data_IF_592932199207
#
_entry.id   IF_592932199207
#
_cell.length_a   1.000
_cell.length_b   1.000
_cell.length_c   1.000
_cell.angle_alpha   90.00
_cell.angle_beta   90.00
_cell.angle_gamma   90.00
#
_symmetry.space_group_name_H-M   'P 1'
#
loop_
_entity.id
_entity.type
_entity.pdbx_description
1 polymer ?
#
# COMPACT_ATOMS: atom_id res chain seq x y z
N UNK A 1 -22.60 49.15 -16.98
CA UNK A 1 -22.08 48.21 -15.77
C UNK A 1 -20.50 48.02 -15.64
N UNK A 2 -20.13 48.41 -14.60
CA UNK A 2 -19.14 48.50 -13.64
C UNK A 2 -18.23 46.71 -13.79
N UNK A 3 -17.94 46.30 -14.29
CA UNK A 3 -17.01 45.10 -14.03
C UNK A 3 -16.18 45.36 -13.00
N UNK A 4 -16.27 45.52 -11.39
CA UNK A 4 -15.10 45.38 -10.46
C UNK A 4 -14.24 44.39 -10.70
N UNK A 5 -13.15 44.27 -10.96
CA UNK A 5 -12.04 43.19 -10.98
C UNK A 5 -11.38 43.33 -9.55
N UNK A 6 -11.49 42.13 -9.05
CA UNK A 6 -10.81 41.94 -7.70
C UNK A 6 -8.98 41.91 -8.23
N UNK A 7 -8.33 42.03 -6.89
CA UNK A 7 -7.06 42.51 -6.92
C UNK A 7 -6.34 41.07 -7.36
N UNK A 8 -6.74 40.29 -7.76
CA UNK A 8 -5.39 38.72 -8.15
C UNK A 8 -6.12 38.75 -9.73
N UNK A 9 -6.49 39.07 -10.49
CA UNK A 9 -7.13 38.84 -11.54
C UNK A 9 -7.76 37.34 -11.99
N UNK A 10 -8.37 37.33 -11.23
CA UNK A 10 -9.46 35.70 -11.53
C UNK A 10 -10.38 36.12 -11.90
N UNK A 11 -10.78 35.60 -13.16
CA UNK A 11 -12.41 35.52 -13.73
C UNK A 11 -13.28 34.68 -13.17
N UNK A 12 -14.09 34.34 -12.83
CA UNK A 12 -14.89 33.02 -12.52
C UNK A 12 -15.25 32.69 -13.98
N UNK A 13 -15.42 31.47 -14.26
CA UNK A 13 -15.85 30.45 -15.42
C UNK A 13 -17.06 31.06 -15.59
N UNK A 14 -17.69 31.14 -17.09
CA UNK A 14 -18.48 31.24 -17.69
C UNK A 14 -19.49 30.17 -17.08
N UNK A 15 -20.46 30.13 -16.46
CA UNK A 15 -21.49 29.09 -15.86
C UNK A 15 -22.34 29.49 -17.49
N UNK A 16 -22.30 28.92 -18.43
CA UNK A 16 -23.42 28.47 -19.64
C UNK A 16 -25.05 28.39 -18.90
N UNK A 17 -26.27 28.87 -18.88
CA UNK A 17 -27.33 28.16 -18.52
C UNK A 17 -27.97 27.27 -19.12
N UNK A 18 -27.83 26.14 -18.55
CA UNK A 18 -28.76 24.72 -18.40
C UNK A 18 -29.32 24.63 -20.03
N UNK A 19 -29.57 24.48 -21.03
CA UNK A 19 -31.03 24.46 -21.92
C UNK A 19 -31.63 23.10 -20.91
N UNK A 20 -32.81 23.17 -21.18
CA UNK A 20 -33.56 22.44 -20.41
C UNK A 20 -33.89 21.06 -20.93
N UNK A 21 -33.39 19.69 -20.70
CA UNK A 21 -33.34 18.68 -20.75
C UNK A 21 -34.90 18.45 -21.37
N UNK A 22 -35.18 17.75 -22.34
CA UNK A 22 -36.70 17.87 -22.52
C UNK A 22 -36.88 16.39 -21.87
N UNK A 23 -37.47 16.52 -20.96
CA UNK A 23 -38.45 15.34 -20.30
C UNK A 23 -39.30 14.56 -21.50
N UNK A 24 -39.60 13.56 -21.81
CA UNK A 24 -40.39 12.58 -22.04
C UNK A 24 -40.12 11.74 -23.38
N UNK A 25 -39.12 10.09 -22.94
CA UNK A 25 -39.72 9.18 -23.46
C UNK A 25 -39.99 8.30 -23.06
N UNK A 26 -41.14 7.92 -21.62
CA UNK A 26 -41.70 6.54 -21.65
C UNK A 26 -42.04 6.18 -22.68
N UNK A 27 -41.34 4.22 -23.23
CA UNK A 27 -42.19 3.63 -23.84
C UNK A 27 -43.42 2.93 -23.86
N UNK A 28 -44.45 3.03 -24.45
CA UNK A 28 -45.61 3.07 -24.60
C UNK A 28 -45.89 1.33 -24.31
N UNK A 29 -46.31 1.19 -22.51
CA UNK A 29 -47.03 0.01 -22.25
C UNK A 29 -48.37 -0.67 -23.46
N UNK A 30 -47.49 -2.25 -23.67
CA UNK A 30 -48.39 -2.69 -24.83
C UNK A 30 -48.44 -4.10 -24.30
N UNK A 31 -49.39 -4.67 -24.71
CA UNK A 31 -50.39 -5.27 -23.75
C UNK A 31 -50.16 -6.93 -23.97
N UNK A 32 -49.69 -7.35 -22.36
CA UNK A 32 -49.38 -8.95 -22.08
C UNK A 32 -50.36 -9.93 -22.57
N UNK A 33 -49.89 -10.32 -24.18
CA UNK A 33 -50.83 -11.81 -24.63
C UNK A 33 -50.62 -13.13 -23.51
N UNK A 34 -51.82 -13.07 -22.49
CA UNK A 34 -51.87 -14.88 -22.45
C UNK A 34 -53.72 -14.60 -21.85
N UNK A 35 -54.59 -14.42 -22.98
CA UNK A 35 -55.41 -15.24 -22.41
C UNK A 35 -55.79 -15.80 -23.90
N UNK A 36 -55.74 -16.91 -23.66
CA UNK A 36 -56.21 -18.16 -24.58
C UNK A 36 -57.48 -17.90 -25.31
N UNK A 37 -57.12 -18.29 -26.68
CA UNK A 37 -58.31 -19.34 -27.50
C UNK A 37 -58.44 -18.97 -28.86
N UNK A 38 -57.77 -20.58 -28.86
CA UNK A 38 -58.21 -21.44 -30.23
C UNK A 38 -58.03 -20.86 -31.94
N UNK A 39 -57.09 -21.75 -32.29
CA UNK A 39 -57.40 -21.88 -33.73
C UNK A 39 -56.17 -21.83 -35.02
N UNK A 40 -55.55 -23.29 -35.31
CA UNK A 40 -54.66 -23.76 -36.23
C UNK A 40 -53.75 -23.00 -37.12
N UNK A 41 -52.97 -23.85 -36.90
CA UNK A 41 -51.75 -24.28 -37.92
C UNK A 41 -50.86 -23.52 -39.36
N UNK A 42 -49.97 -23.45 -39.51
CA UNK A 42 -49.06 -23.90 -40.05
C UNK A 42 -47.51 -23.67 -39.50
N UNK A 43 -46.73 -24.48 -40.07
CA UNK A 43 -45.12 -24.63 -39.19
C UNK A 43 -44.47 -24.10 -40.53
N UNK A 44 -43.66 -23.13 -40.09
CA UNK A 44 -42.23 -22.98 -41.07
C UNK A 44 -40.87 -22.75 -40.21
N UNK A 45 -40.32 -23.71 -40.32
CA UNK A 45 -38.99 -24.29 -39.51
C UNK A 45 -38.05 -22.43 -40.02
N UNK A 46 -37.11 -21.65 -39.38
CA UNK A 46 -36.11 -21.68 -39.32
C UNK A 46 -35.23 -21.53 -38.02
N UNK A 47 -34.47 -22.40 -38.05
CA UNK A 47 -33.12 -22.70 -37.60
C UNK A 47 -32.75 -21.16 -37.37
N UNK A 48 -32.84 -20.68 -36.33
CA UNK A 48 -31.96 -19.92 -35.11
C UNK A 48 -31.03 -20.64 -34.67
N UNK A 49 -30.24 -21.65 -34.67
CA UNK A 49 -28.97 -22.15 -33.84
C UNK A 49 -28.74 -21.15 -32.85
N UNK A 50 -28.78 -20.92 -31.89
CA UNK A 50 -28.90 -20.11 -31.02
C UNK A 50 -27.24 -20.62 -30.41
N UNK A 51 -26.22 -20.22 -31.00
CA UNK A 51 -25.00 -21.00 -30.70
C UNK A 51 -24.58 -20.19 -28.87
N UNK A 52 -25.38 -20.78 -28.03
CA UNK A 52 -24.84 -20.88 -26.78
C UNK A 52 -22.97 -20.93 -26.64
N UNK A 53 -22.56 -19.77 -27.30
CA UNK A 53 -21.03 -19.35 -26.45
C UNK A 53 -21.42 -19.32 -25.51
N UNK A 54 -21.07 -20.47 -24.54
CA UNK A 54 -20.51 -20.81 -23.11
C UNK A 54 -19.66 -19.73 -22.58
N UNK A 55 -19.69 -18.38 -22.08
CA UNK A 55 -18.63 -17.53 -21.51
C UNK A 55 -17.80 -18.37 -21.16
N UNK A 56 -16.57 -19.16 -21.38
CA UNK A 56 -16.26 -20.01 -19.82
C UNK A 56 -15.48 -18.76 -18.93
N UNK A 57 -16.31 -19.02 -18.24
CA UNK A 57 -15.75 -18.26 -16.77
C UNK A 57 -14.17 -18.06 -16.22
N UNK A 58 -13.27 -17.49 -17.32
CA UNK A 58 -11.99 -17.95 -17.08
C UNK A 58 -11.64 -17.85 -15.61
N UNK A 59 -11.21 -18.77 -14.53
CA UNK A 59 -10.88 -18.94 -13.38
C UNK A 59 -9.65 -17.75 -12.93
N UNK A 60 -10.47 -17.24 -11.85
CA UNK A 60 -9.48 -16.42 -11.16
C UNK A 60 -8.38 -15.89 -11.54
N UNK A 61 -7.61 -15.11 -11.53
CA UNK A 61 -6.31 -14.89 -12.39
C UNK A 61 -5.51 -15.31 -11.05
N UNK A 62 -4.80 -16.44 -10.81
CA UNK A 62 -3.74 -17.04 -9.95
C UNK A 62 -3.29 -16.27 -9.44
N UNK A 63 -3.40 -15.34 -8.17
CA UNK A 63 -2.12 -14.14 -7.36
C UNK A 63 -0.79 -14.67 -7.59
N UNK A 64 -0.34 -14.02 -8.05
CA UNK A 64 1.21 -13.99 -8.15
C UNK A 64 1.86 -14.10 -7.31
N UNK A 65 3.10 -14.86 -6.95
CA UNK A 65 4.16 -15.41 -5.63
C UNK A 65 4.54 -13.60 -5.46
N UNK A 66 4.87 -13.50 -4.16
CA UNK A 66 5.41 -12.32 -3.47
C UNK A 66 7.00 -12.26 -4.55
N UNK A 67 7.04 -13.39 -4.39
CA UNK A 67 8.83 -13.12 -4.91
C UNK A 67 8.71 -12.86 -6.34
N UNK A 68 7.20 -13.18 -7.11
CA UNK A 68 7.73 -12.46 -8.70
C UNK A 68 7.64 -10.57 -8.75
N UNK A 69 7.75 -10.08 -7.58
CA UNK A 69 7.46 -8.59 -7.42
C UNK A 69 9.10 -8.04 -7.73
N UNK A 70 10.05 -9.31 -7.46
CA UNK A 70 11.35 -9.57 -7.11
C UNK A 70 12.14 -9.75 -8.41
N UNK A 71 11.27 -10.22 -9.45
CA UNK A 71 12.15 -11.22 -10.47
C UNK A 71 12.38 -10.16 -11.52
N UNK A 72 12.61 -9.27 -11.29
CA UNK A 72 13.60 -8.16 -12.04
C UNK A 72 14.40 -7.40 -11.69
N UNK A 73 14.60 -7.89 -10.19
CA UNK A 73 16.05 -7.50 -8.90
C UNK A 73 17.45 -7.48 -10.04
N UNK A 74 18.12 -6.65 -10.00
CA UNK A 74 19.80 -6.97 -10.69
C UNK A 74 20.36 -6.91 -9.69
N UNK A 75 21.70 -7.51 -9.36
CA UNK A 75 22.64 -7.86 -8.58
C UNK A 75 22.90 -6.61 -6.98
N UNK A 76 23.04 -5.65 -8.02
CA UNK A 76 22.59 -4.16 -6.81
C UNK A 76 21.52 -4.38 -6.08
N UNK A 77 20.58 -4.53 -6.69
CA UNK A 77 19.18 -4.22 -6.05
C UNK A 77 19.23 -5.18 -4.88
N UNK A 78 20.08 -6.89 -4.97
CA UNK A 78 19.80 -7.83 -4.10
C UNK A 78 20.73 -6.98 -2.95
N UNK A 79 22.19 -6.54 -3.18
CA UNK A 79 22.79 -5.81 -2.20
C UNK A 79 21.85 -4.72 -1.22
N UNK A 80 21.19 -3.65 -1.90
CA UNK A 80 20.26 -2.67 -1.74
C UNK A 80 19.47 -3.19 -0.53
N UNK A 81 18.64 -4.26 -1.04
CA UNK A 81 17.72 -5.17 0.02
C UNK A 81 18.48 -5.61 0.71
N UNK A 82 19.31 -6.03 1.07
CA UNK A 82 20.22 -6.46 2.22
C UNK A 82 20.68 -5.31 2.87
N UNK A 83 21.26 -4.50 2.66
CA UNK A 83 21.81 -3.41 3.31
C UNK A 83 20.17 -2.68 3.95
N UNK A 84 19.67 -2.14 2.92
CA UNK A 84 18.18 -1.80 3.93
C UNK A 84 17.36 -2.30 4.61
N UNK A 85 17.28 -3.41 4.93
CA UNK A 85 16.71 -4.67 5.46
C UNK A 85 17.68 -4.68 7.15
N UNK A 86 18.93 -4.43 7.16
CA UNK A 86 19.98 -4.76 8.43
C UNK A 86 19.82 -3.04 8.45
N UNK A 87 19.75 -2.08 7.90
CA UNK A 87 19.30 -1.05 8.85
C UNK A 87 17.81 -0.60 9.00
N UNK A 88 17.18 -1.35 8.37
CA UNK A 88 15.30 -1.15 8.89
C UNK A 88 15.35 -2.21 10.72
N UNK A 89 16.42 -3.37 10.36
CA UNK A 89 16.56 -3.62 11.58
C UNK A 89 16.71 -2.87 13.07
N UNK A 90 17.73 -2.19 12.78
CA UNK A 90 18.69 -1.57 13.58
C UNK A 90 18.12 -0.79 13.76
N UNK A 91 17.32 0.26 13.01
CA UNK A 91 16.32 1.72 13.10
C UNK A 91 14.88 1.46 14.06
N UNK A 92 14.34 -0.24 13.48
CA UNK A 92 13.31 -0.45 14.62
C UNK A 92 13.53 -0.84 16.06
N UNK A 93 14.68 -1.70 16.21
CA UNK A 93 15.32 -1.79 17.33
C UNK A 93 15.12 -0.60 18.21
N UNK A 94 15.77 0.44 17.72
CA UNK A 94 16.14 1.82 18.62
C UNK A 94 15.14 2.45 19.29
N UNK A 95 13.50 2.35 18.93
CA UNK A 95 12.64 2.97 19.81
C UNK A 95 12.83 2.00 21.27
N UNK A 96 12.86 0.61 21.00
CA UNK A 96 12.59 -0.37 22.15
C UNK A 96 14.22 -0.35 23.26
N UNK A 97 15.34 0.27 22.26
CA UNK A 97 16.54 0.69 23.15
C UNK A 97 16.57 1.97 24.05
N UNK A 98 15.73 2.98 23.75
CA UNK A 98 16.06 4.37 23.52
C UNK A 98 14.70 3.85 25.07
N UNK A 99 13.53 3.51 24.63
CA UNK A 99 12.95 3.50 26.26
C UNK A 99 13.82 2.54 26.91
N UNK A 100 14.51 2.08 27.47
CA UNK A 100 15.13 0.79 28.12
C UNK A 100 15.83 1.81 28.71
N UNK A 101 16.25 2.71 27.95
CA UNK A 101 17.65 3.45 28.68
C UNK A 101 16.47 4.54 29.50
N UNK A 102 15.80 5.44 28.69
CA UNK A 102 15.03 6.52 29.79
C UNK A 102 14.35 6.09 30.69
N UNK A 103 13.71 4.37 30.82
CA UNK A 103 13.41 4.10 32.10
C UNK A 103 14.94 4.00 33.20
N UNK A 104 15.60 3.65 32.97
CA UNK A 104 16.88 4.44 34.18
C UNK A 104 17.19 5.01 34.20
N UNK A 105 16.78 6.28 33.26
CA UNK A 105 17.23 7.13 34.29
C UNK A 105 16.14 7.95 34.72
N UNK A 106 14.91 7.52 34.75
CA UNK A 106 13.84 7.55 35.82
C UNK A 106 13.93 6.93 37.13
N UNK A 107 14.37 5.78 37.15
CA UNK A 107 14.95 5.01 38.01
C UNK A 107 15.66 5.33 38.61
N UNK A 108 16.95 6.64 38.35
CA UNK A 108 17.89 7.06 38.62
C UNK A 108 17.73 8.70 39.77
N UNK A 109 16.19 9.21 38.93
CA UNK A 109 16.12 10.04 39.77
C UNK A 109 14.94 9.50 40.75
N UNK A 110 14.19 8.13 40.80
CA UNK A 110 13.38 7.74 41.85
C UNK A 110 13.97 7.42 42.77
N UNK A 111 15.12 6.69 42.73
CA UNK A 111 15.70 5.95 43.60
C UNK A 111 16.97 6.74 44.56
N UNK A 112 16.87 8.15 44.19
CA UNK A 112 17.77 9.70 44.53
C UNK A 112 18.53 9.10 46.60
N UNK A 113 19.37 8.09 45.96
CA UNK A 113 19.83 8.23 47.71
C UNK A 113 21.94 8.16 47.37
N UNK A 114 21.83 8.57 46.55
CA UNK A 114 23.44 9.32 46.24
C UNK A 114 23.66 10.62 45.78
N UNK A 115 24.85 10.76 46.22
CA UNK A 115 25.15 12.57 46.45
C UNK A 115 24.99 13.30 45.33
N UNK A 116 24.40 14.39 44.93
CA UNK A 116 24.03 14.94 44.21
C UNK A 116 25.07 15.17 42.73
N UNK A 117 26.43 15.22 43.09
CA UNK A 117 27.42 15.41 41.84
C UNK A 117 27.64 13.95 41.26
N UNK A 118 27.47 12.70 42.15
CA UNK A 118 27.17 11.11 41.63
C UNK A 118 26.32 11.03 40.42
N UNK A 119 24.79 11.99 40.91
CA UNK A 119 23.89 11.67 40.25
C UNK A 119 24.05 12.88 38.92
N UNK A 120 24.45 13.33 39.24
CA UNK A 120 24.32 14.41 37.36
C UNK A 120 25.71 13.64 36.85
N UNK A 121 26.92 12.98 37.73
CA UNK A 121 27.95 12.05 36.31
C UNK A 121 27.32 10.89 36.01
N UNK A 122 26.33 10.66 36.74
CA UNK A 122 25.59 9.22 35.81
C UNK A 122 24.19 10.27 35.09
N UNK A 123 23.92 10.84 34.99
CA UNK A 123 22.61 11.10 34.24
C UNK A 123 23.68 12.05 32.92
N UNK A 124 24.32 12.41 33.17
CA UNK A 124 25.78 12.66 31.95
C UNK A 124 25.87 11.67 31.04
N UNK A 125 25.99 10.98 31.58
CA UNK A 125 26.53 9.63 30.73
C UNK A 125 25.67 9.31 30.37
N UNK A 126 24.35 8.61 30.99
CA UNK A 126 22.96 8.38 30.09
C UNK A 126 22.50 9.14 29.02
N UNK A 127 22.75 10.18 29.15
CA UNK A 127 22.51 11.34 28.26
C UNK A 127 23.69 11.65 26.85
N UNK A 128 24.39 11.46 27.41
CA UNK A 128 25.32 11.21 25.94
C UNK A 128 25.30 10.09 25.34
N UNK A 129 24.82 8.81 26.08
CA UNK A 129 25.07 7.54 25.42
C UNK A 129 23.43 7.89 24.45
N UNK A 130 21.99 8.20 24.94
CA UNK A 130 21.06 8.72 24.02
C UNK A 130 21.09 9.53 22.83
N UNK A 131 22.20 10.52 23.23
CA UNK A 131 22.32 11.08 22.21
C UNK A 131 23.43 10.80 20.82
N UNK A 132 24.42 9.58 21.33
CA UNK A 132 25.05 8.62 20.55
C UNK A 132 23.87 7.80 19.80
N UNK A 133 22.85 7.40 20.24
CA UNK A 133 21.79 6.80 19.73
C UNK A 133 20.95 6.81 18.65
N UNK A 134 20.33 8.11 19.49
CA UNK A 134 19.76 9.13 18.01
C UNK A 134 20.80 9.27 16.99
N UNK A 135 22.25 9.72 17.26
CA UNK A 135 23.13 9.86 15.58
C UNK A 135 23.14 8.81 14.99
N UNK A 136 23.12 7.16 15.95
CA UNK A 136 22.88 6.04 15.35
C UNK A 136 21.56 6.02 14.18
N UNK A 137 20.81 6.17 14.46
CA UNK A 137 19.71 5.98 14.46
C UNK A 137 19.25 7.23 12.87
N UNK A 138 19.77 8.04 12.80
CA UNK A 138 19.38 9.36 12.08
C UNK A 138 19.83 8.50 10.90
N UNK A 139 21.55 7.60 11.17
CA UNK A 139 21.88 7.53 9.71
C UNK A 139 21.29 6.20 9.43
N UNK A 140 20.70 4.95 10.19
CA UNK A 140 19.82 3.62 9.85
C UNK A 140 19.07 4.13 8.90
N UNK A 141 18.33 4.61 9.73
CA UNK A 141 16.60 5.11 9.13
C UNK A 141 17.12 6.05 7.46
N UNK A 142 17.95 6.70 7.53
CA UNK A 142 18.26 7.08 5.94
C UNK A 142 18.91 6.72 4.82
N UNK A 143 19.41 5.24 5.85
CA UNK A 143 20.40 4.09 4.45
C UNK A 143 19.21 3.08 4.32
N UNK A 144 18.17 2.91 4.95
CA UNK A 144 17.04 2.13 5.22
C UNK A 144 15.89 3.04 4.01
N UNK A 145 15.72 4.29 3.98
CA UNK A 145 14.75 5.01 3.21
C UNK A 145 15.36 4.91 2.52
N UNK A 146 16.10 5.11 1.68
CA UNK A 146 17.18 5.60 1.14
C UNK A 146 17.80 4.13 -0.11
N UNK A 147 17.56 3.19 0.21
CA UNK A 147 18.22 1.90 0.10
C UNK A 147 16.81 1.31 -0.44
N UNK A 148 15.76 1.45 -0.12
CA UNK A 148 14.56 0.94 -0.11
C UNK A 148 13.58 1.81 -1.45
N UNK A 149 13.83 2.99 -1.28
CA UNK A 149 13.38 3.99 -2.46
C UNK A 149 14.30 3.84 -3.58
N UNK A 150 14.98 3.41 -3.45
CA UNK A 150 15.92 3.72 -4.88
C UNK A 150 16.27 2.03 -5.52
N UNK A 151 15.90 0.85 -4.29
CA UNK A 151 15.52 -0.50 -5.42
C UNK A 151 14.40 -0.45 -5.94
N UNK A 152 13.29 0.46 -5.27
CA UNK A 152 12.05 0.13 -5.80
C UNK A 152 11.91 0.99 -7.08
N UNK A 153 12.40 2.22 -7.17
CA UNK A 153 12.25 2.86 -8.65
C UNK A 153 12.95 2.25 -9.82
N UNK A 154 14.69 1.84 -9.33
CA UNK A 154 15.23 1.18 -10.50
C UNK A 154 14.49 -0.02 -11.10
N UNK A 155 13.64 -1.13 -10.04
CA UNK A 155 12.75 -2.60 -10.22
C UNK A 155 11.11 -1.83 -11.62
N UNK A 156 11.31 -0.56 -10.60
CA UNK A 156 9.93 -0.15 -11.49
C UNK A 156 10.43 0.42 -12.83
N UNK A 157 11.35 1.03 -13.00
CA UNK A 157 11.87 1.99 -14.17
C UNK A 157 12.23 0.26 -15.48
N UNK A 158 12.56 -0.69 -14.91
CA UNK A 158 12.97 -1.93 -15.55
C UNK A 158 11.63 -2.51 -16.33
N UNK A 159 10.46 -2.60 -14.91
CA UNK A 159 9.47 -2.72 -15.56
C UNK A 159 8.70 -2.12 -16.57
N UNK A 160 8.52 -1.10 -16.66
CA UNK A 160 7.85 0.13 -17.43
C UNK A 160 8.52 -0.02 -18.80
N UNK A 161 9.94 -0.14 -18.87
CA UNK A 161 10.73 -0.58 -20.16
C UNK A 161 10.52 -1.64 -20.80
N UNK A 162 10.00 -2.72 -20.17
CA UNK A 162 9.92 -4.05 -20.87
C UNK A 162 8.52 -3.98 -21.20
N UNK A 163 7.43 -3.20 -20.51
CA UNK A 163 6.50 -3.20 -20.32
C UNK A 163 5.98 -2.31 -21.94
N UNK A 164 6.66 -1.48 -22.07
CA UNK A 164 6.64 -0.23 -23.26
C UNK A 164 7.03 -1.06 -24.43
N UNK A 165 8.30 -2.02 -24.48
CA UNK A 165 9.27 -3.05 -25.79
C UNK A 165 7.99 -3.47 -25.50
N UNK A 166 7.08 -5.18 -25.27
CA UNK A 166 6.26 -5.84 -25.52
C UNK A 166 4.77 -5.26 -26.27
N UNK A 167 4.81 -3.84 -25.40
CA UNK A 167 3.27 -3.59 -25.78
C UNK A 167 3.28 -3.14 -27.11
N UNK A 168 4.69 -2.70 -27.83
CA UNK A 168 5.18 -1.59 -29.17
C UNK A 168 5.01 -3.45 -30.23
N UNK A 169 5.22 -4.16 -30.08
CA UNK A 169 5.77 -5.57 -30.64
C UNK A 169 4.25 -6.56 -30.80
N UNK A 170 2.73 -5.73 -30.35
CA UNK A 170 2.03 -6.28 -29.98
C UNK A 170 1.30 -6.05 -31.58
N UNK A 171 0.25 -7.34 -31.89
CA UNK A 171 -0.27 -7.15 -33.40
C UNK A 171 -1.45 -5.71 -33.40
N UNK A 172 -2.04 -5.22 -34.04
CA UNK A 172 -3.11 -4.56 -34.64
C UNK A 172 -4.26 -5.05 -34.01
N UNK A 173 -4.71 -6.15 -34.16
CA UNK A 173 -5.96 -6.64 -33.38
C UNK A 173 -5.72 -6.55 -32.34
N UNK A 174 -4.40 -6.43 -31.38
CA UNK A 174 -4.75 -6.84 -29.68
C UNK A 174 -4.82 -4.80 -29.67
N UNK A 175 -4.70 -3.95 -30.38
CA UNK A 175 -4.95 -2.29 -30.24
C UNK A 175 -6.59 -2.10 -30.69
N UNK A 176 -7.33 -3.29 -31.44
CA UNK A 176 -8.49 -3.01 -31.64
C UNK A 176 -9.78 -3.07 -30.68
N UNK A 177 -9.20 -4.46 -30.24
CA UNK A 177 -9.71 -5.35 -29.18
C UNK A 177 -9.59 -4.23 -27.84
N UNK A 178 -8.29 -3.83 -27.23
CA UNK A 178 -8.22 -3.43 -26.20
C UNK A 178 -8.11 -1.96 -26.28
N UNK A 179 -7.35 -1.54 -27.74
CA UNK A 179 -6.81 -0.10 -27.71
C UNK A 179 -7.85 0.96 -27.69
N UNK A 180 -9.42 0.33 -28.31
CA UNK A 180 -10.35 1.43 -28.13
C UNK A 180 -10.67 1.66 -26.77
N UNK A 181 -10.40 1.04 -26.09
CA UNK A 181 -10.92 1.28 -24.16
C UNK A 181 -9.69 2.41 -23.94
N UNK A 182 -8.50 2.60 -24.06
CA UNK A 182 -8.05 3.32 -23.67
C UNK A 182 -7.13 3.01 -22.06
N UNK A 183 -8.27 2.67 -21.49
CA UNK A 183 -8.20 2.31 -19.84
C UNK A 183 -6.99 1.42 -19.24
N UNK A 184 -6.94 0.10 -20.27
CA UNK A 184 -6.24 -1.14 -20.15
C UNK A 184 -4.84 -0.40 -19.67
N UNK A 185 -4.16 0.19 -20.59
CA UNK A 185 -3.38 0.94 -20.71
C UNK A 185 -2.29 1.75 -19.29
N UNK A 186 -3.34 2.89 -19.04
CA UNK A 186 -3.42 3.53 -17.96
C UNK A 186 -3.85 2.70 -16.44
N UNK A 187 -4.38 1.68 -16.37
CA UNK A 187 -4.42 0.72 -15.47
C UNK A 187 -3.19 -0.44 -15.05
N UNK A 188 -2.82 -0.54 -16.41
CA UNK A 188 -1.20 -1.61 -16.05
C UNK A 188 -0.20 -0.45 -15.79
N UNK A 189 -0.20 0.98 -16.24
CA UNK A 189 0.87 1.77 -15.59
C UNK A 189 0.65 2.56 -14.27
N UNK A 190 -1.00 2.37 -13.67
CA UNK A 190 -1.24 2.58 -12.18
C UNK A 190 -0.94 1.46 -11.16
N UNK A 191 -1.09 -0.03 -11.87
CA UNK A 191 -0.51 -0.97 -11.07
C UNK A 191 0.87 -1.01 -11.17
N UNK A 192 1.58 -0.56 -12.00
CA UNK A 192 3.17 -0.60 -12.21
C UNK A 192 3.35 0.62 -10.55
N UNK A 193 2.52 1.87 -10.54
CA UNK A 193 3.08 2.75 -9.18
C UNK A 193 2.61 2.24 -8.60
N UNK A 194 1.56 1.25 -8.12
CA UNK A 194 1.42 0.57 -6.54
C UNK A 194 2.28 -0.91 -6.28
N UNK A 195 3.17 -1.41 -7.14
CA UNK A 195 4.00 -2.17 -6.81
C UNK A 195 5.50 -1.31 -6.87
N UNK A 196 5.64 -0.14 -7.21
CA UNK A 196 6.41 1.00 -6.92
C UNK A 196 6.74 0.79 -5.62
N UNK A 197 5.21 1.60 -5.18
CA UNK A 197 4.67 2.15 -3.59
C UNK A 197 5.04 1.00 -2.64
N UNK A 198 4.36 -0.45 -3.30
CA UNK A 198 4.71 -1.94 -2.24
C UNK A 198 5.94 -1.78 -2.05
N UNK A 199 7.02 -1.88 -2.88
CA UNK A 199 8.38 -2.25 -2.88
C UNK A 199 8.76 -0.90 -2.45
N UNK A 200 9.18 0.42 -2.25
CA UNK A 200 9.68 0.96 -1.52
C UNK A 200 9.39 1.48 -0.25
N UNK A 201 8.30 1.66 -0.06
CA UNK A 201 7.85 1.59 1.66
C UNK A 201 7.30 0.88 2.16
N UNK A 202 6.31 -0.39 1.61
CA UNK A 202 5.84 -1.32 2.35
C UNK A 202 6.39 -2.23 2.66
N UNK A 203 7.58 -2.56 1.86
CA UNK A 203 8.18 -3.83 2.44
C UNK A 203 9.62 -3.52 3.49
N UNK A 204 10.09 -2.25 3.34
CA UNK A 204 11.07 -1.62 4.34
C UNK A 204 10.08 -1.64 5.61
N UNK A 205 8.92 -0.65 5.73
CA UNK A 205 8.11 -0.72 6.54
C UNK A 205 7.63 -2.07 7.34
N UNK A 206 7.35 -2.69 6.50
CA UNK A 206 6.93 -4.50 7.25
C UNK A 206 8.15 -4.66 8.44
N UNK A 207 9.60 -4.89 7.76
CA UNK A 207 11.04 -5.46 8.10
C UNK A 207 10.95 -4.62 9.48
N UNK A 208 11.02 -3.03 9.48
CA UNK A 208 10.82 -2.47 10.58
C UNK A 208 10.08 -3.06 11.80
N UNK A 209 8.78 -2.93 11.25
CA UNK A 209 8.07 -3.08 12.32
C UNK A 209 8.14 -4.47 13.01
N UNK A 210 8.50 -5.28 12.50
CA UNK A 210 8.82 -6.83 12.60
C UNK A 210 10.12 -7.12 14.20
N UNK A 211 10.99 -6.44 13.51
CA UNK A 211 12.05 -5.78 14.53
C UNK A 211 11.49 -5.18 15.51
N UNK A 212 10.93 -3.96 15.73
CA UNK A 212 10.50 -3.49 16.52
C UNK A 212 9.71 -4.09 17.35
N UNK A 213 8.76 -5.25 16.99
CA UNK A 213 7.81 -6.25 17.69
C UNK A 213 8.68 -7.33 18.38
N UNK A 214 9.99 -8.10 17.39
CA UNK A 214 10.22 -8.84 18.77
C UNK A 214 11.33 -7.87 19.97
N UNK A 215 12.10 -7.14 19.10
CA UNK A 215 12.85 -6.36 20.25
C UNK A 215 11.81 -6.12 21.64
N UNK A 216 10.93 -5.69 21.10
CA UNK A 216 10.24 -5.28 22.09
C UNK A 216 9.62 -6.08 23.13
N UNK A 217 9.07 -7.21 22.98
CA UNK A 217 8.95 -8.22 23.03
C UNK A 217 10.47 -9.16 24.52
N UNK A 218 11.37 -9.44 23.32
CA UNK A 218 12.58 -9.25 24.31
C UNK A 218 12.77 -8.49 25.63
N UNK A 219 12.72 -7.61 24.92
CA UNK A 219 13.14 -6.30 25.84
C UNK A 219 11.91 -6.50 27.56
N UNK A 220 10.89 -6.65 27.13
CA UNK A 220 9.55 -6.87 28.07
C UNK A 220 9.85 -8.15 28.72
N UNK A 221 10.05 -9.33 27.70
CA UNK A 221 10.13 -10.68 28.74
C UNK A 221 11.19 -10.55 30.12
N UNK A 222 12.48 -10.07 29.62
CA UNK A 222 13.36 -9.78 30.41
C UNK A 222 13.41 -8.97 31.17
N UNK A 223 12.74 -7.54 31.55
CA UNK A 223 12.69 -7.09 32.39
C UNK A 223 10.98 -7.37 33.34
N UNK A 224 9.70 -8.06 32.80
CA UNK A 224 8.43 -8.08 33.23
C UNK A 224 8.45 -9.51 32.83
N UNK A 225 9.25 -10.73 33.52
CA UNK A 225 8.56 -11.70 32.73
C UNK A 225 7.47 -12.22 33.26
N UNK A 226 6.73 -11.52 34.74
CA UNK A 226 5.90 -12.43 35.35
C UNK A 226 4.33 -11.23 34.89
N UNK A 227 4.68 -10.19 34.66
CA UNK A 227 3.63 -8.93 34.15
C UNK A 227 2.79 -9.55 32.67
N UNK A 228 4.38 -9.79 31.95
CA UNK A 228 4.10 -10.37 30.19
C UNK A 228 3.38 -11.54 30.42
N UNK A 229 3.37 -12.71 31.09
CA UNK A 229 2.86 -13.60 30.94
C UNK A 229 1.68 -13.48 31.86
N UNK A 230 0.95 -12.49 32.31
CA UNK A 230 -0.12 -12.30 33.14
C UNK A 230 -0.96 -12.10 31.69
N UNK A 231 -0.01 -10.58 31.01
CA UNK A 231 -1.24 -9.67 29.85
C UNK A 231 -1.10 -10.52 28.71
N UNK A 232 -0.27 -11.71 28.26
CA UNK A 232 -0.78 -12.36 27.18
C UNK A 232 -1.65 -13.47 27.43
N UNK A 233 -2.02 -14.12 29.01
CA UNK A 233 -3.13 -15.20 29.16
C UNK A 233 -4.17 -14.15 29.05
N UNK A 234 -4.33 -13.28 29.01
CA UNK A 234 -5.61 -12.36 29.43
C UNK A 234 -5.95 -11.92 27.78
N UNK A 235 -4.95 -11.22 27.07
CA UNK A 235 -5.50 -11.33 25.63
C UNK A 235 -6.13 -12.34 24.81
N UNK A 236 -5.87 -14.09 25.13
CA UNK A 236 -5.91 -14.87 24.24
C UNK A 236 -7.68 -15.03 25.39
N UNK A 237 -8.00 -14.77 26.58
CA UNK A 237 -9.08 -14.97 26.87
C UNK A 237 -10.25 -13.37 26.48
N UNK A 238 -10.08 -12.90 26.34
CA UNK A 238 -10.69 -11.72 25.45
C UNK A 238 -10.89 -12.36 23.99
N UNK A 239 -10.05 -13.11 22.87
CA UNK A 239 -10.06 -13.32 22.26
C UNK A 239 -11.44 -14.73 21.77
N UNK A 240 -12.04 -15.31 23.28
CA UNK A 240 -13.17 -16.07 23.26
C UNK A 240 -13.96 -15.53 23.60
N UNK A 241 -14.02 -14.16 23.76
CA UNK A 241 -15.73 -13.89 24.77
C UNK A 241 -16.62 -13.04 23.51
#
# INVERSE_FOLDING_TARGET
MMVQRGLFGWSPPHIQPLTPVSEVSEPPESPSPYTDTGGDAMQVELEEEMDADTEEMEPPPTAAPFSMLFACADRLDWVLMILGSVAAAAHGTALVVYLHYFAKIIQLLSHGSESADDLFDRFTELALIILYIAGGVFVAGWIEVSCWILTGERQTAVIRSRYVQVLLNQDMSFFDTYGNNGDIVSQVLSDVLLIQSALSEKVGNYIHNMATFFSGLVIGFVNCWQIALITSSLQSGILDA
#
